data_IF_113389204620
#
_entry.id   IF_113389204620
#
_cell.length_a   1.000
_cell.length_b   1.000
_cell.length_c   1.000
_cell.angle_alpha   90.00
_cell.angle_beta   90.00
_cell.angle_gamma   90.00
#
_symmetry.space_group_name_H-M   'P 1'
#
loop_
_entity.id
_entity.type
_entity.pdbx_description
1 polymer ?
#
# COMPACT_ATOMS: atom_id res chain seq x y z
N UNK A 1 7.08 32.16 27.58
CA UNK A 1 6.78 32.47 25.85
C UNK A 1 5.79 31.11 26.67
N UNK A 2 4.58 31.19 26.26
CA UNK A 2 3.23 30.38 26.02
C UNK A 2 3.53 29.41 25.84
N UNK A 3 2.63 27.61 25.82
CA UNK A 3 3.15 26.68 25.60
C UNK A 3 2.01 26.15 25.10
N UNK A 4 2.03 25.18 24.39
CA UNK A 4 0.68 23.86 24.09
C UNK A 4 1.15 22.59 25.20
N UNK A 5 -0.03 22.30 25.82
CA UNK A 5 0.32 20.84 26.66
C UNK A 5 -0.41 20.26 25.66
N UNK A 6 0.41 19.17 25.11
CA UNK A 6 -0.64 18.33 24.14
C UNK A 6 -0.43 17.01 24.83
N UNK A 7 -1.42 16.42 25.68
CA UNK A 7 -1.81 15.81 26.34
C UNK A 7 -2.35 14.48 26.07
N UNK A 8 -1.73 13.30 25.80
CA UNK A 8 -2.02 11.89 25.88
C UNK A 8 -3.21 11.57 26.59
N UNK A 9 -4.39 10.75 26.21
CA UNK A 9 -5.24 10.23 27.06
C UNK A 9 -5.70 8.93 26.46
N UNK A 10 -5.37 7.97 27.77
CA UNK A 10 -5.93 7.02 27.76
C UNK A 10 -6.91 6.52 28.59
N UNK A 11 -8.37 5.82 28.17
CA UNK A 11 -9.13 5.33 29.40
C UNK A 11 -10.06 6.84 29.69
N UNK A 12 -10.77 6.23 30.48
CA UNK A 12 -11.80 7.09 30.74
C UNK A 12 -12.06 8.55 31.98
N UNK A 13 -10.34 8.25 32.49
CA UNK A 13 -10.19 9.06 33.42
C UNK A 13 -8.97 10.13 33.24
N UNK A 14 -8.53 11.27 33.80
CA UNK A 14 -7.16 12.09 33.69
C UNK A 14 -6.96 11.60 35.00
N UNK A 15 -5.48 10.93 35.13
CA UNK A 15 -4.91 11.02 36.44
C UNK A 15 -4.28 12.48 36.70
N UNK A 16 -3.62 12.70 37.88
CA UNK A 16 -3.66 13.75 38.97
C UNK A 16 -2.42 14.78 38.10
N UNK A 17 -1.14 14.21 37.29
CA UNK A 17 -0.36 15.23 36.80
C UNK A 17 -1.12 15.42 35.41
N UNK A 18 -1.81 14.77 34.94
CA UNK A 18 -2.56 15.76 33.52
C UNK A 18 -3.60 16.44 34.18
N UNK A 19 -4.47 16.56 34.96
CA UNK A 19 -5.35 17.26 35.36
C UNK A 19 -4.87 18.57 36.06
N UNK A 20 -3.55 18.51 36.70
CA UNK A 20 -2.58 19.94 37.22
C UNK A 20 -2.47 20.50 35.89
N UNK A 21 -1.55 19.63 34.79
CA UNK A 21 -1.64 20.60 33.34
C UNK A 21 -2.77 21.72 32.42
N UNK A 22 -3.83 20.92 33.14
CA UNK A 22 -4.83 21.26 32.10
C UNK A 22 -5.36 22.52 33.06
N UNK A 23 -5.55 22.69 34.40
CA UNK A 23 -5.59 23.83 35.31
C UNK A 23 -4.76 24.96 35.38
N UNK A 24 -3.38 24.44 35.31
CA UNK A 24 -2.99 25.39 34.71
C UNK A 24 -2.85 26.31 33.24
N UNK A 25 -3.45 26.26 32.63
CA UNK A 25 -3.65 26.45 31.29
C UNK A 25 -5.20 27.53 31.33
N UNK A 26 -5.23 28.43 30.33
CA UNK A 26 -6.22 29.03 30.01
C UNK A 26 -7.24 28.87 29.21
N UNK A 27 -7.07 27.70 28.47
CA UNK A 27 -7.88 26.84 27.69
C UNK A 27 -7.17 25.60 27.41
N UNK A 28 -8.39 24.79 26.88
CA UNK A 28 -8.30 23.29 26.93
C UNK A 28 -9.19 23.31 25.54
N UNK A 29 -8.31 22.56 24.36
CA UNK A 29 -9.13 21.53 23.25
C UNK A 29 -9.57 20.37 23.57
N UNK A 30 -10.69 20.14 23.02
CA UNK A 30 -11.31 18.60 23.56
C UNK A 30 -11.75 18.19 22.56
N UNK A 31 -11.82 16.66 22.02
CA UNK A 31 -13.33 16.57 21.43
C UNK A 31 -14.19 15.97 22.41
N UNK A 32 -15.59 15.69 21.80
CA UNK A 32 -17.07 15.16 22.40
C UNK A 32 -16.81 14.17 23.07
N UNK A 33 -15.96 13.23 22.86
CA UNK A 33 -15.66 12.16 23.78
C UNK A 33 -14.39 12.33 24.96
N UNK A 34 -14.12 13.20 25.17
CA UNK A 34 -13.40 13.51 26.16
C UNK A 34 -13.75 15.10 27.38
N UNK A 35 -14.91 15.34 26.26
CA UNK A 35 -15.00 16.47 26.89
C UNK A 35 -15.76 16.38 28.92
N UNK A 36 -16.23 15.68 28.98
CA UNK A 36 -16.18 14.94 29.97
C UNK A 36 -15.10 14.86 31.59
N UNK A 37 -14.22 14.81 30.51
CA UNK A 37 -12.88 14.53 31.77
C UNK A 37 -12.72 15.83 31.85
N UNK A 38 -12.74 17.05 31.44
CA UNK A 38 -12.23 18.16 31.78
C UNK A 38 -13.86 18.78 32.00
N UNK A 39 -15.04 18.61 33.01
CA UNK A 39 -16.33 19.31 33.35
C UNK A 39 -15.56 19.57 34.58
N UNK A 40 -15.68 20.61 35.13
CA UNK A 40 -15.62 21.50 36.11
C UNK A 40 -14.04 21.96 36.17
N UNK A 41 -13.03 21.82 34.81
CA UNK A 41 -11.92 22.44 34.73
C UNK A 41 -11.64 23.93 34.77
N UNK A 42 -10.74 24.83 35.05
CA UNK A 42 -11.22 25.81 34.93
C UNK A 42 -10.74 26.39 33.61
N UNK A 43 -9.99 25.77 33.21
CA UNK A 43 -9.55 26.23 31.19
C UNK A 43 -11.28 26.26 30.58
N UNK A 44 -11.00 27.00 29.78
CA UNK A 44 -11.87 27.54 28.55
C UNK A 44 -11.97 26.21 27.77
N UNK A 45 -13.11 25.44 27.57
CA UNK A 45 -12.85 24.55 26.60
C UNK A 45 -13.25 24.93 25.00
N UNK A 46 -12.15 24.45 23.75
CA UNK A 46 -12.17 24.73 22.57
C UNK A 46 -12.47 23.17 21.91
N UNK A 47 -13.31 23.13 21.18
CA UNK A 47 -13.61 22.49 19.82
C UNK A 47 -12.34 21.78 19.11
N UNK A 48 -12.10 20.94 19.01
CA UNK A 48 -10.70 20.64 18.30
C UNK A 48 -10.90 20.24 16.76
N UNK A 49 -12.28 20.09 16.91
CA UNK A 49 -12.89 20.66 14.86
C UNK A 49 -13.57 21.29 15.01
N UNK A 50 -13.63 22.31 13.74
CA UNK A 50 -12.42 21.80 12.41
C UNK A 50 -10.83 22.53 13.16
N UNK A 51 -9.83 22.08 12.49
CA UNK A 51 -8.68 22.22 12.83
C UNK A 51 -8.21 23.61 12.72
N UNK A 52 -8.63 24.81 10.98
CA UNK A 52 -8.22 25.61 11.75
C UNK A 52 -9.03 26.44 12.56
N UNK A 53 -10.30 26.68 12.95
CA UNK A 53 -10.33 27.31 14.04
C UNK A 53 -9.86 26.93 15.08
N UNK A 54 -9.36 25.53 15.45
CA UNK A 54 -8.93 25.21 16.50
C UNK A 54 -7.21 26.20 16.34
N UNK A 55 -6.57 26.17 15.44
CA UNK A 55 -5.50 26.85 15.63
C UNK A 55 -5.61 27.97 15.42
N UNK A 56 -6.87 29.13 15.15
CA UNK A 56 -7.11 30.39 15.63
C UNK A 56 -7.33 30.36 16.97
N UNK A 57 -8.29 29.43 17.42
CA UNK A 57 -8.62 29.59 19.03
C UNK A 57 -7.12 29.21 20.45
N UNK A 58 -6.45 28.67 19.42
CA UNK A 58 -5.14 28.30 20.59
C UNK A 58 -4.36 29.33 20.16
N UNK A 59 -3.88 30.15 18.86
CA UNK A 59 -3.33 31.30 18.84
C UNK A 59 -3.68 32.61 20.05
N UNK A 60 -5.32 32.84 19.57
CA UNK A 60 -5.76 33.41 20.89
C UNK A 60 -5.45 33.18 22.01
N UNK A 61 -5.49 32.31 22.78
CA UNK A 61 -5.41 31.79 24.25
C UNK A 61 -4.02 31.78 24.53
N UNK A 62 -2.98 31.45 23.86
CA UNK A 62 -1.32 31.95 23.55
C UNK A 62 -0.82 32.85 24.08
N UNK A 63 -1.77 33.86 23.46
CA UNK A 63 -1.50 35.20 23.92
C UNK A 63 -1.72 36.08 25.61
N UNK A 64 -2.43 34.69 26.12
CA UNK A 64 -2.73 35.03 27.56
C UNK A 64 -2.13 34.09 28.65
N UNK A 65 -1.66 32.82 27.84
CA UNK A 65 -1.29 31.85 28.72
C UNK A 65 -1.08 30.57 28.28
N UNK A 66 -0.34 29.32 28.51
CA UNK A 66 -0.61 28.20 28.20
C UNK A 66 -1.53 27.70 27.71
N UNK A 67 -2.05 26.75 26.78
CA UNK A 67 -2.80 26.07 26.07
C UNK A 67 -3.23 24.37 25.85
N UNK A 68 -3.82 23.37 26.98
CA UNK A 68 -3.84 22.25 26.55
C UNK A 68 -5.11 21.71 25.45
N UNK A 69 -4.41 20.33 24.78
CA UNK A 69 -4.99 20.23 23.66
C UNK A 69 -4.95 18.80 24.50
N UNK A 70 -6.20 17.93 24.45
CA UNK A 70 -6.31 16.58 24.55
C UNK A 70 -6.44 15.94 23.47
N UNK A 71 -5.56 14.47 23.35
CA UNK A 71 -5.51 13.74 22.08
C UNK A 71 -5.75 12.23 22.14
N UNK A 72 -6.21 11.33 21.79
CA UNK A 72 -6.17 9.85 21.93
C UNK A 72 -4.68 9.44 22.08
N UNK A 73 -4.51 8.37 23.01
CA UNK A 73 -3.25 8.01 23.21
C UNK A 73 -1.97 9.07 23.42
N UNK A 74 -1.05 8.23 22.40
CA UNK A 74 0.09 9.02 21.78
C UNK A 74 -0.24 10.31 20.83
N UNK A 75 -0.01 11.48 21.38
CA UNK A 75 -0.13 12.63 20.34
C UNK A 75 0.83 12.60 18.98
N UNK A 76 1.84 12.03 18.82
CA UNK A 76 2.53 11.43 17.80
C UNK A 76 2.40 10.36 16.93
N UNK A 77 1.52 9.50 17.82
CA UNK A 77 1.08 8.09 16.55
C UNK A 77 0.00 8.44 15.71
N UNK A 78 0.25 9.10 14.81
CA UNK A 78 -1.08 9.52 13.72
C UNK A 78 -2.53 10.07 14.47
N UNK A 79 -1.81 11.01 15.36
CA UNK A 79 -2.49 11.88 15.76
C UNK A 79 -2.75 13.42 15.86
N UNK A 80 -2.94 14.25 16.11
CA UNK A 80 -3.16 15.65 16.17
C UNK A 80 -1.42 16.45 16.05
N UNK A 81 -0.60 15.50 16.65
CA UNK A 81 0.59 16.42 17.41
C UNK A 81 1.47 16.62 16.35
N UNK A 82 1.41 16.40 14.89
CA UNK A 82 2.15 16.47 13.89
C UNK A 82 1.49 17.81 12.95
N UNK A 83 0.40 18.32 13.39
CA UNK A 83 -0.10 19.59 13.02
C UNK A 83 -0.11 20.70 13.82
N UNK A 84 0.06 20.30 14.99
CA UNK A 84 0.12 21.04 16.03
C UNK A 84 1.68 21.96 15.86
N UNK A 85 2.91 20.93 15.46
CA UNK A 85 4.02 21.02 15.50
C UNK A 85 4.56 22.24 14.68
N UNK A 86 3.64 21.34 13.18
CA UNK A 86 3.77 21.91 11.80
C UNK A 86 3.53 23.50 12.03
N UNK A 87 2.31 23.85 12.72
CA UNK A 87 2.02 25.39 12.78
C UNK A 87 2.20 25.85 14.22
N UNK A 88 2.62 25.31 15.75
CA UNK A 88 3.55 26.58 16.32
C UNK A 88 4.52 26.13 16.44
N UNK A 89 5.62 25.24 15.67
CA UNK A 89 7.02 24.91 16.34
C UNK A 89 6.99 24.17 17.38
N UNK A 90 8.25 23.46 17.28
CA UNK A 90 8.51 22.19 18.25
C UNK A 90 8.57 22.67 19.59
N UNK A 91 9.45 24.27 19.74
CA UNK A 91 9.39 24.48 20.89
C UNK A 91 8.28 25.38 21.97
N UNK A 92 7.57 25.32 20.68
CA UNK A 92 6.16 25.84 21.88
C UNK A 92 5.18 24.20 22.29
N UNK A 93 5.14 23.21 21.37
CA UNK A 93 4.74 22.10 22.00
C UNK A 93 5.15 21.58 22.97
N UNK A 94 4.93 21.10 24.28
CA UNK A 94 5.15 19.75 24.91
C UNK A 94 4.14 19.02 25.09
N UNK A 95 4.93 17.81 24.78
CA UNK A 95 4.07 16.63 24.33
C UNK A 95 4.12 15.68 25.84
N UNK A 96 2.82 15.39 26.03
CA UNK A 96 2.78 14.29 27.71
C UNK A 96 2.04 13.54 26.64
N UNK A 97 3.31 12.07 26.35
CA UNK A 97 2.57 10.47 25.77
C UNK A 97 1.43 10.10 26.93
N UNK A 98 0.57 9.13 26.22
CA UNK A 98 0.29 8.09 26.94
C UNK A 98 0.25 6.91 26.10
N UNK A 99 -0.36 5.93 26.52
CA UNK A 99 -0.12 4.54 25.18
C UNK A 99 -1.11 4.68 24.19
N UNK A 100 -0.26 4.70 23.07
CA UNK A 100 -1.59 4.35 21.75
C UNK A 100 -2.02 3.30 21.85
N UNK A 101 -3.29 2.99 21.13
CA UNK A 101 -3.74 2.09 20.40
C UNK A 101 -3.37 1.01 20.36
N UNK A 102 -1.93 0.84 19.65
CA UNK A 102 -1.06 0.17 18.92
C UNK A 102 -0.55 -0.78 20.03
N UNK A 103 -0.23 0.07 21.11
CA UNK A 103 0.28 -0.51 22.57
C UNK A 103 -0.76 -1.40 23.27
N UNK A 104 -1.48 -0.67 23.43
CA UNK A 104 -2.78 -1.18 24.16
C UNK A 104 -3.50 -2.49 23.17
N UNK A 105 -3.25 -2.45 22.33
CA UNK A 105 -3.82 -3.90 21.06
C UNK A 105 -2.87 -4.72 21.60
N UNK A 106 -1.78 -4.66 21.69
CA UNK A 106 -0.64 -5.73 21.69
C UNK A 106 -0.57 -6.02 23.05
N UNK A 107 -0.56 -5.67 24.10
CA UNK A 107 -0.76 -6.07 25.19
C UNK A 107 -2.06 -6.64 26.02
N UNK A 108 -3.22 -6.19 24.99
CA UNK A 108 -4.44 -7.33 25.29
C UNK A 108 -4.25 -8.86 24.35
N UNK A 109 -2.96 -8.54 23.24
CA UNK A 109 -3.04 -9.67 22.15
C UNK A 109 -2.03 -10.47 22.98
N UNK A 110 -1.17 -10.04 23.84
CA UNK A 110 0.06 -10.63 24.50
C UNK A 110 1.35 -10.88 23.13
N UNK A 111 1.51 -10.13 22.53
CA UNK A 111 2.06 -9.35 21.01
C UNK A 111 3.19 -9.00 21.41
N UNK A 112 4.73 -8.89 21.56
CA UNK A 112 5.39 -8.25 21.32
C UNK A 112 5.31 -7.29 19.42
N UNK A 113 5.87 -5.68 19.88
CA UNK A 113 4.90 -4.91 18.69
C UNK A 113 6.42 -4.69 18.02
N UNK A 114 7.70 -4.80 18.49
CA UNK A 114 8.96 -4.40 17.56
C UNK A 114 9.03 -4.98 16.35
N UNK A 115 8.72 -6.48 16.00
CA UNK A 115 8.39 -6.69 14.74
C UNK A 115 7.01 -7.32 13.94
N UNK A 116 6.42 -6.12 14.29
CA UNK A 116 5.19 -5.92 13.81
C UNK A 116 4.99 -4.64 12.43
N UNK A 117 4.37 -5.61 11.43
CA UNK A 117 4.16 -4.70 10.36
C UNK A 117 3.09 -3.44 10.93
N UNK A 118 2.93 -2.01 10.95
CA UNK A 118 1.84 -1.25 10.47
C UNK A 118 1.79 -0.70 10.00
N UNK A 119 0.24 -0.42 9.85
CA UNK A 119 0.04 -0.03 7.95
C UNK A 119 -1.47 0.73 8.56
N UNK A 120 -1.31 1.67 8.06
CA UNK A 120 -2.68 2.93 8.29
C UNK A 120 -3.58 2.97 7.02
N UNK A 121 -4.76 2.80 7.24
CA UNK A 121 -5.73 2.53 6.39
C UNK A 121 -6.19 4.34 6.50
N UNK A 122 -6.31 5.12 7.21
CA UNK A 122 -6.90 6.48 7.24
C UNK A 122 -7.19 7.06 6.73
N UNK A 123 -8.36 7.15 5.47
CA UNK A 123 -7.87 8.39 4.45
C UNK A 123 -7.48 7.51 2.94
N UNK A 124 -7.21 6.06 2.89
CA UNK A 124 -6.18 5.36 1.69
C UNK A 124 -7.29 4.47 1.57
N UNK A 125 -7.07 4.07 -0.11
CA UNK A 125 -7.72 3.27 -0.68
C UNK A 125 -7.19 1.91 -0.50
N UNK A 126 -8.42 0.84 -0.69
CA UNK A 126 -8.00 -0.64 0.21
C UNK A 126 -7.73 -1.44 -0.78
N UNK A 127 -7.17 -0.72 -2.31
CA UNK A 127 -6.83 -1.70 -3.21
C UNK A 127 -5.81 -2.22 -3.69
N UNK A 128 -4.64 -1.84 -2.55
CA UNK A 128 -3.37 -2.17 -2.30
C UNK A 128 -3.24 -3.33 -0.78
N UNK A 129 -4.19 -2.83 -0.54
CA UNK A 129 -4.52 -3.85 1.36
C UNK A 129 -4.03 -4.96 1.10
N UNK A 130 -4.06 -6.27 -0.15
CA UNK A 130 -3.59 -7.66 0.00
C UNK A 130 -2.13 -7.55 -0.31
N UNK A 131 -1.33 -6.54 -0.83
CA UNK A 131 0.59 -6.37 -1.24
C UNK A 131 0.99 -5.68 0.39
N UNK A 132 0.17 -5.16 1.04
CA UNK A 132 0.59 -4.27 2.25
C UNK A 132 0.96 -5.39 3.53
N UNK A 133 -0.20 -6.33 3.63
CA UNK A 133 -0.70 -7.22 4.37
C UNK A 133 -0.21 -9.02 4.43
N UNK A 134 -0.26 -9.51 3.33
CA UNK A 134 -0.01 -11.05 2.83
C UNK A 134 1.08 -11.12 2.81
N UNK A 135 2.15 -10.09 2.28
CA UNK A 135 3.75 -11.12 2.51
C UNK A 135 4.24 -11.13 4.18
N UNK A 136 3.54 -10.36 4.89
CA UNK A 136 4.07 -10.35 6.19
C UNK A 136 3.38 -11.24 7.34
N UNK A 137 3.94 -11.70 8.19
CA UNK A 137 3.68 -13.12 9.40
C UNK A 137 2.58 -12.06 10.24
N UNK A 138 2.70 -10.99 10.38
CA UNK A 138 2.27 -10.22 11.53
C UNK A 138 1.75 -8.56 11.09
N UNK A 139 0.54 -8.24 10.81
CA UNK A 139 0.07 -7.24 10.31
C UNK A 139 -0.98 -6.47 11.40
N UNK A 140 -1.01 -4.78 11.66
CA UNK A 140 -1.34 -4.40 12.63
C UNK A 140 -2.36 -2.95 11.56
N UNK A 141 -3.39 -3.38 11.41
CA UNK A 141 -4.01 -2.11 10.76
C UNK A 141 -4.63 -1.30 11.54
N UNK A 142 -4.28 0.15 11.59
CA UNK A 142 -5.48 1.49 11.78
C UNK A 142 -6.56 1.30 11.01
N UNK A 143 -7.47 1.18 11.68
CA UNK A 143 -8.54 1.18 10.23
C UNK A 143 -9.52 2.66 10.47
N UNK A 144 -10.54 2.84 8.90
CA UNK A 144 -11.60 3.64 9.48
C UNK A 144 -12.77 3.09 8.91
N UNK A 145 -14.18 4.20 8.88
CA UNK A 145 -14.78 3.81 8.39
C UNK A 145 -15.30 2.98 6.85
N UNK A 146 -14.23 3.59 5.98
CA UNK A 146 -14.14 2.65 4.95
C UNK A 146 -13.67 1.60 4.71
N UNK A 147 -12.61 1.40 5.43
CA UNK A 147 -11.59 -0.10 6.08
C UNK A 147 -11.93 -0.86 7.15
N UNK A 148 -13.16 -0.77 7.33
CA UNK A 148 -13.77 -1.45 8.72
C UNK A 148 -13.02 -2.62 8.57
N UNK A 149 -13.41 -3.51 9.88
CA UNK A 149 -12.38 -4.49 9.84
C UNK A 149 -13.02 -5.95 9.17
N UNK A 150 -14.78 -6.02 8.63
CA UNK A 150 -15.21 -6.42 7.88
C UNK A 150 -14.65 -5.97 6.35
N UNK A 151 -14.51 -4.91 6.27
CA UNK A 151 -14.15 -4.90 4.60
C UNK A 151 -12.60 -5.10 4.38
N UNK A 152 -12.10 -5.35 5.51
CA UNK A 152 -10.33 -5.69 5.24
C UNK A 152 -10.64 -6.72 5.02
N UNK A 153 -11.23 -8.23 5.98
CA UNK A 153 -11.76 -8.96 6.14
C UNK A 153 -11.92 -9.76 4.06
N UNK A 154 -12.79 -8.88 3.76
CA UNK A 154 -13.70 -9.36 2.60
C UNK A 154 -12.12 -8.78 1.42
N UNK A 155 -11.26 -7.69 1.44
CA UNK A 155 -10.62 -7.20 0.41
C UNK A 155 -8.97 -8.48 0.52
N UNK A 156 -9.16 -9.44 1.49
CA UNK A 156 -8.14 -10.39 1.62
C UNK A 156 -8.32 -11.55 0.86
N UNK A 157 -9.78 -11.81 1.19
CA UNK A 157 -10.50 -12.94 0.87
C UNK A 157 -10.41 -12.70 -0.74
N UNK A 158 -10.91 -11.66 -1.19
CA UNK A 158 -10.94 -11.22 -3.32
C UNK A 158 -9.75 -11.57 -3.48
N UNK A 159 -8.40 -11.14 -2.79
CA UNK A 159 -7.28 -11.39 -3.22
C UNK A 159 -6.59 -13.03 -3.29
N UNK A 160 -7.12 -13.38 -2.08
CA UNK A 160 -6.81 -15.01 -2.22
C UNK A 160 -7.70 -15.78 -2.97
N UNK A 161 -8.95 -15.56 -3.37
CA UNK A 161 -9.86 -16.10 -4.09
C UNK A 161 -8.97 -16.29 -5.38
N UNK A 162 -8.93 -14.95 -5.84
CA UNK A 162 -8.60 -14.61 -7.41
C UNK A 162 -7.31 -15.39 -8.08
N UNK A 163 -6.25 -16.06 -6.89
CA UNK A 163 -5.40 -16.69 -6.48
C UNK A 163 -5.41 -18.30 -6.81
N UNK A 164 -6.75 -18.47 -6.35
CA UNK A 164 -7.27 -20.33 -5.68
C UNK A 164 -6.15 -20.01 -4.62
N UNK A 165 -5.77 -19.54 -3.45
CA UNK A 165 -4.66 -19.93 -2.13
C UNK A 165 -6.02 -20.24 -1.00
N UNK A 166 -6.17 -21.58 -1.29
CA UNK A 166 -7.30 -21.72 -0.27
C UNK A 166 -6.43 -21.94 1.35
N UNK A 167 -5.47 -22.64 0.80
CA UNK A 167 -4.59 -23.18 2.21
C UNK A 167 -4.42 -22.07 2.89
N UNK A 168 -3.89 -20.31 2.40
CA UNK A 168 -3.50 -19.65 3.00
C UNK A 168 -4.99 -18.86 3.60
N UNK A 169 -6.10 -18.61 3.28
CA UNK A 169 -7.34 -18.28 3.12
C UNK A 169 -7.41 -18.90 5.30
N UNK A 170 -7.11 -20.32 4.63
CA UNK A 170 -7.60 -21.18 5.76
C UNK A 170 -6.57 -20.72 7.40
N UNK A 171 -5.60 -20.46 7.33
CA UNK A 171 -4.40 -20.21 7.51
C UNK A 171 -4.63 -19.23 8.54
N UNK A 172 -5.03 -17.70 7.74
CA UNK A 172 -4.68 -16.45 8.29
C UNK A 172 -5.79 -16.08 9.90
N UNK A 173 -5.27 -15.44 10.33
CA UNK A 173 -6.59 -15.35 11.63
C UNK A 173 -6.69 -14.01 12.06
N UNK A 174 -7.53 -13.27 12.44
CA UNK A 174 -7.97 -11.77 12.53
C UNK A 174 -8.23 -12.02 14.22
N UNK A 175 -7.86 -10.90 14.92
CA UNK A 175 -7.87 -10.61 15.95
C UNK A 175 -8.39 -9.00 15.60
N UNK A 176 -9.58 -8.56 16.45
CA UNK A 176 -9.94 -7.37 16.34
C UNK A 176 -10.07 -6.58 17.84
N UNK A 177 -9.58 -5.47 17.89
CA UNK A 177 -9.87 -5.01 19.48
C UNK A 177 -10.24 -3.57 18.92
N UNK A 178 -11.76 -3.75 20.20
CA UNK A 178 -12.64 -2.39 19.68
C UNK A 178 -12.47 -1.32 21.13
N UNK A 179 -12.35 -0.54 21.17
CA UNK A 179 -12.87 0.49 22.33
C UNK A 179 -12.12 0.05 23.31
N UNK A 180 -10.81 -0.06 22.93
CA UNK A 180 -9.40 -0.43 24.61
C UNK A 180 -9.39 0.85 25.41
N UNK A 181 -9.48 0.08 26.09
CA UNK A 181 -9.67 1.13 27.79
C UNK A 181 -10.84 1.80 28.11
N UNK A 182 -11.72 1.11 27.07
CA UNK A 182 -13.15 1.64 27.71
C UNK A 182 -14.35 0.86 28.11
N UNK A 183 -15.28 1.31 28.67
CA UNK A 183 -16.00 0.02 29.78
C UNK A 183 -16.47 -0.97 28.54
N UNK A 184 -16.54 -0.49 27.12
CA UNK A 184 -17.06 -1.56 26.33
C UNK A 184 -16.07 -2.17 25.57
N UNK A 185 -15.28 -2.48 26.12
CA UNK A 185 -13.77 -2.60 25.39
C UNK A 185 -14.18 -4.10 24.88
N UNK A 186 -13.82 -4.28 23.75
CA UNK A 186 -14.02 -6.22 23.34
C UNK A 186 -13.09 -6.37 22.71
N UNK A 187 -12.53 -7.91 22.65
CA UNK A 187 -11.55 -8.26 21.35
C UNK A 187 -12.42 -9.18 21.19
N UNK A 188 -12.82 -9.61 19.44
CA UNK A 188 -12.92 -10.61 18.42
C UNK A 188 -11.97 -11.08 17.49
N UNK A 189 -11.86 -12.67 17.64
CA UNK A 189 -11.04 -13.46 17.06
C UNK A 189 -11.83 -14.30 15.73
N UNK A 190 -10.82 -14.88 14.82
CA UNK A 190 -11.80 -15.00 13.81
C UNK A 190 -11.08 -15.42 12.78
N UNK A 191 -11.26 -16.20 11.85
CA UNK A 191 -10.93 -16.53 10.08
C UNK A 191 -11.42 -15.14 9.74
N UNK A 192 -10.76 -15.15 8.35
CA UNK A 192 -10.89 -14.02 7.66
C UNK A 192 -12.61 -14.30 6.85
N UNK A 193 -13.71 -15.34 6.91
CA UNK A 193 -14.77 -15.52 6.51
C UNK A 193 -15.71 -14.89 8.05
N UNK A 194 -15.09 -15.26 9.04
CA UNK A 194 -16.10 -14.84 10.35
C UNK A 194 -15.75 -12.96 10.52
N UNK A 195 -14.83 -12.90 10.13
CA UNK A 195 -15.03 -11.53 10.55
C UNK A 195 -15.40 -10.93 9.08
N UNK A 196 -15.67 -11.07 8.05
CA UNK A 196 -16.49 -10.58 7.05
C UNK A 196 -17.64 -10.43 7.98
N UNK A 197 -18.40 -11.27 8.14
CA UNK A 197 -19.69 -11.66 8.48
C UNK A 197 -20.21 -10.58 9.99
N UNK A 198 -19.29 -9.75 10.39
CA UNK A 198 -19.61 -9.13 11.16
C UNK A 198 -19.45 -7.68 11.19
N UNK A 199 -19.97 -6.89 12.13
CA UNK A 199 -20.29 -5.44 12.20
C UNK A 199 -19.36 -4.81 13.65
N UNK A 200 -18.76 -4.14 13.34
CA UNK A 200 -17.80 -3.51 13.77
C UNK A 200 -17.66 -1.97 14.57
N UNK A 201 -17.48 -1.84 15.55
CA UNK A 201 -17.51 -0.03 16.18
C UNK A 201 -16.25 0.64 14.95
N UNK A 202 -16.45 1.84 14.80
CA UNK A 202 -15.56 2.89 14.66
C UNK A 202 -14.35 2.99 15.32
N UNK A 203 -14.10 2.71 16.70
CA UNK A 203 -12.57 2.78 17.17
C UNK A 203 -12.73 0.97 17.31
N UNK A 204 -11.35 1.07 16.18
CA UNK A 204 -10.91 -0.25 16.17
C UNK A 204 -9.22 -0.47 15.66
N UNK A 205 -9.09 -1.90 15.81
CA UNK A 205 -7.76 -2.50 15.50
C UNK A 205 -7.72 -3.48 14.69
N UNK A 206 -7.16 -4.01 13.89
CA UNK A 206 -6.98 -4.71 13.00
C UNK A 206 -5.26 -5.90 12.84
N UNK A 207 -5.08 -6.48 14.14
CA UNK A 207 -4.21 -7.69 13.56
C UNK A 207 -4.37 -8.98 12.08
N UNK A 208 -4.23 -8.84 11.50
CA UNK A 208 -3.47 -10.33 11.14
C UNK A 208 -2.41 -10.90 11.02
N UNK A 209 -2.51 -12.41 11.06
CA UNK A 209 -1.41 -12.80 11.46
C UNK A 209 -1.51 -14.14 10.73
N UNK A 210 -0.58 -14.81 9.94
CA UNK A 210 -0.47 -15.82 8.90
C UNK A 210 0.63 -16.44 9.23
N UNK A 211 0.78 -17.55 8.39
CA UNK A 211 2.32 -18.16 8.40
C UNK A 211 2.70 -17.38 6.78
N UNK A 212 3.91 -16.80 6.83
CA UNK A 212 4.29 -16.54 5.62
C UNK A 212 5.96 -16.88 5.25
N UNK A 213 5.68 -17.70 3.67
CA UNK A 213 6.97 -18.10 3.54
C UNK A 213 8.21 -16.89 3.31
N UNK A 214 9.30 -17.43 3.54
CA UNK A 214 10.43 -16.25 3.07
C UNK A 214 10.54 -16.44 2.08
N UNK A 215 10.50 -15.15 1.08
CA UNK A 215 11.37 -14.71 0.06
C UNK A 215 12.71 -14.46 -0.02
N UNK A 216 13.62 -14.83 -0.41
CA UNK A 216 15.00 -14.83 -0.24
C UNK A 216 15.67 -13.58 -1.06
N UNK A 217 14.81 -12.90 -2.18
CA UNK A 217 15.04 -11.10 -2.45
C UNK A 217 14.02 -11.05 -3.00
N UNK A 218 14.26 -9.70 -2.47
CA UNK A 218 12.78 -8.63 -3.24
C UNK A 218 13.23 -8.50 -4.14
N UNK A 219 14.50 -8.28 -5.30
CA UNK A 219 14.55 -8.65 -6.40
C UNK A 219 15.41 -9.51 -7.12
N UNK A 220 15.12 -9.32 -8.30
CA UNK A 220 16.18 -10.53 -8.92
C UNK A 220 15.72 -11.88 -8.72
N UNK A 221 14.06 -12.72 -8.91
CA UNK A 221 13.71 -13.87 -9.34
C UNK A 221 14.72 -14.10 -10.26
N UNK A 222 15.40 -15.71 -10.41
CA UNK A 222 15.94 -16.32 -11.54
C UNK A 222 14.62 -17.14 -12.21
N UNK A 223 14.69 -17.56 -13.53
CA UNK A 223 13.85 -17.53 -14.21
C UNK A 223 13.24 -18.89 -13.75
N UNK A 224 14.06 -20.25 -12.92
CA UNK A 224 13.66 -21.57 -12.60
C UNK A 224 12.96 -20.97 -11.54
N UNK A 225 12.84 -19.42 -10.71
CA UNK A 225 11.97 -19.30 -9.65
C UNK A 225 10.50 -19.22 -10.02
N UNK A 226 10.21 -19.01 -11.59
CA UNK A 226 9.18 -18.16 -11.78
C UNK A 226 8.48 -19.50 -12.59
N UNK A 227 7.06 -20.01 -12.40
CA UNK A 227 6.67 -20.67 -13.28
C UNK A 227 6.20 -20.38 -14.41
N UNK A 228 6.55 -21.02 -15.89
CA UNK A 228 6.31 -20.48 -17.28
C UNK A 228 6.46 -21.80 -18.44
N UNK A 229 5.44 -21.44 -19.39
CA UNK A 229 5.26 -22.67 -20.20
C UNK A 229 6.26 -22.39 -21.32
N UNK A 230 6.95 -23.39 -22.00
CA UNK A 230 7.93 -23.06 -22.66
C UNK A 230 9.04 -22.63 -22.77
N UNK A 231 9.38 -22.06 -21.90
CA UNK A 231 10.46 -21.08 -21.99
C UNK A 231 10.07 -19.49 -22.51
N UNK A 232 8.93 -19.16 -22.15
CA UNK A 232 7.80 -17.99 -22.34
C UNK A 232 8.04 -16.89 -20.81
N UNK A 233 9.46 -16.54 -20.98
CA UNK A 233 9.33 -15.61 -19.83
C UNK A 233 10.48 -14.61 -20.52
N UNK A 234 10.02 -13.07 -19.70
CA UNK A 234 10.99 -12.03 -19.90
C UNK A 234 12.79 -12.86 -19.12
N UNK A 235 13.40 -12.52 -20.01
CA UNK A 235 14.95 -12.91 -19.10
C UNK A 235 15.41 -12.68 -18.54
N UNK A 236 16.39 -13.02 -17.16
CA UNK A 236 16.75 -12.03 -16.06
C UNK A 236 17.13 -10.69 -16.60
N UNK A 237 18.04 -10.56 -17.32
CA UNK A 237 19.01 -9.27 -17.65
C UNK A 237 17.93 -8.33 -18.61
N UNK A 238 16.82 -9.06 -19.31
CA UNK A 238 15.88 -8.11 -20.14
C UNK A 238 15.06 -7.72 -18.83
N UNK A 239 14.46 -8.37 -17.98
CA UNK A 239 13.43 -8.43 -17.23
C UNK A 239 14.13 -7.21 -16.50
N UNK A 240 15.15 -7.14 -16.23
CA UNK A 240 15.80 -5.73 -14.92
C UNK A 240 16.08 -4.83 -15.77
N UNK A 241 16.69 -4.88 -17.02
CA UNK A 241 16.47 -3.14 -17.96
C UNK A 241 14.70 -2.89 -17.71
N UNK A 242 14.07 -3.60 -18.49
CA UNK A 242 12.31 -3.48 -18.29
C UNK A 242 12.03 -2.63 -17.37
N UNK A 243 12.16 -3.31 -15.93
CA UNK A 243 11.66 -2.45 -14.80
C UNK A 243 12.54 -1.06 -14.56
N UNK A 244 14.00 -1.40 -15.15
CA UNK A 244 14.77 0.63 -14.69
C UNK A 244 13.95 1.05 -15.80
N UNK A 245 13.85 0.86 -17.00
CA UNK A 245 13.54 1.89 -18.39
C UNK A 245 11.98 2.62 -17.61
N UNK A 246 10.89 1.64 -16.78
CA UNK A 246 9.42 1.94 -16.34
C UNK A 246 10.10 2.85 -15.39
N UNK A 247 10.99 2.85 -14.40
CA UNK A 247 11.25 3.93 -13.43
C UNK A 247 9.96 3.79 -12.64
N UNK A 248 9.56 2.56 -12.30
CA UNK A 248 8.12 2.72 -11.40
C UNK A 248 7.90 3.22 -9.79
N UNK A 249 7.00 4.12 -9.90
CA UNK A 249 6.99 4.95 -8.56
C UNK A 249 5.89 3.65 -7.77
N UNK A 250 6.52 4.85 -6.39
CA UNK A 250 6.12 4.11 -5.27
C UNK A 250 4.48 3.09 -5.19
N UNK A 251 3.78 4.75 -5.75
CA UNK A 251 2.17 4.01 -5.76
C UNK A 251 1.70 4.18 -7.16
N UNK A 252 0.39 3.86 -7.49
CA UNK A 252 -0.47 4.09 -9.13
C UNK A 252 -0.62 2.91 -9.56
N UNK A 253 -0.44 2.67 -10.66
CA UNK A 253 -0.88 1.88 -11.93
C UNK A 253 0.00 0.89 -12.67
N UNK A 254 0.11 0.08 -12.78
CA UNK A 254 1.16 -0.25 -13.88
C UNK A 254 0.02 -1.66 -14.48
N UNK A 255 0.20 -1.21 -16.13
CA UNK A 255 -0.38 -1.86 -17.32
C UNK A 255 0.76 -2.77 -17.45
N UNK A 256 0.45 -3.85 -17.48
CA UNK A 256 1.82 -5.61 -17.90
C UNK A 256 0.30 -6.30 -18.97
N UNK A 257 0.95 -5.75 -20.61
CA UNK A 257 0.14 -6.57 -21.35
C UNK A 257 0.75 -7.42 -22.43
N UNK A 258 0.62 -8.48 -22.04
CA UNK A 258 0.64 -9.92 -22.87
C UNK A 258 1.54 -10.08 -21.52
N UNK A 259 1.41 -10.20 -20.72
CA UNK A 259 1.72 -11.23 -18.90
C UNK A 259 2.55 -12.24 -19.08
N UNK A 260 2.06 -13.16 -20.35
CA UNK A 260 3.23 -14.15 -20.24
C UNK A 260 2.73 -14.90 -19.19
N UNK A 261 4.05 -15.28 -18.62
CA UNK A 261 4.15 -15.73 -16.96
C UNK A 261 4.20 -14.61 -15.73
N UNK A 262 3.78 -13.46 -15.87
CA UNK A 262 3.88 -12.79 -15.41
C UNK A 262 4.89 -12.24 -14.43
N UNK A 263 6.16 -12.54 -15.11
CA UNK A 263 7.57 -12.05 -14.46
C UNK A 263 8.15 -10.55 -14.39
N UNK A 264 7.45 -9.85 -14.95
CA UNK A 264 7.32 -8.37 -15.00
C UNK A 264 7.04 -7.75 -13.95
N UNK A 265 5.19 -8.30 -13.65
CA UNK A 265 4.37 -7.88 -12.83
C UNK A 265 4.51 -8.46 -11.60
N UNK A 266 5.56 -10.22 -11.12
CA UNK A 266 5.71 -10.17 -9.92
C UNK A 266 6.63 -9.42 -9.38
N UNK A 267 8.12 -8.66 -10.39
CA UNK A 267 9.16 -8.29 -9.85
C UNK A 267 8.42 -6.80 -9.49
N UNK A 268 7.54 -5.89 -10.42
CA UNK A 268 6.73 -4.90 -9.99
C UNK A 268 6.17 -4.19 -8.65
N UNK A 269 5.45 -5.81 -8.71
CA UNK A 269 4.59 -5.64 -7.26
C UNK A 269 5.13 -5.82 -5.77
N UNK A 270 6.61 -6.66 -6.17
CA UNK A 270 7.08 -6.71 -5.04
C UNK A 270 8.24 -5.49 -4.52
N UNK A 271 8.84 -4.93 -5.88
CA UNK A 271 9.28 -3.70 -5.57
C UNK A 271 9.10 -3.01 -5.45
N UNK A 272 7.37 -2.68 -5.57
CA UNK A 272 6.50 -1.66 -5.02
C UNK A 272 5.47 -2.14 -4.38
N UNK A 273 5.15 -2.65 -3.04
CA UNK A 273 3.91 -3.18 -2.60
C UNK A 273 2.50 -2.33 -2.57
N UNK A 274 3.00 -1.37 -2.95
CA UNK A 274 1.46 -0.23 -3.06
C UNK A 274 1.23 0.37 -4.78
N UNK A 275 1.57 -0.68 -5.41
CA UNK A 275 1.58 -0.34 -6.75
C UNK A 275 0.45 -1.59 -7.65
N UNK A 276 -0.58 -0.84 -8.11
CA UNK A 276 -1.87 -1.79 -8.19
C UNK A 276 -1.17 -2.32 -9.71
N UNK A 277 -0.70 -3.54 -10.08
CA UNK A 277 -0.40 -4.10 -11.37
C UNK A 277 -1.56 -4.87 -11.78
N UNK A 278 -2.29 -4.28 -13.12
CA UNK A 278 -2.72 -5.35 -14.10
C UNK A 278 -2.54 -5.84 -15.13
N UNK A 279 -2.25 -6.94 -15.04
CA UNK A 279 -1.31 -8.27 -16.39
C UNK A 279 -2.27 -8.61 -16.71
N UNK A 280 -2.70 -8.35 -17.99
CA UNK A 280 -3.42 -8.48 -18.88
C UNK A 280 -3.19 -10.29 -19.60
N UNK A 281 -3.93 -11.09 -20.08
CA UNK A 281 -3.30 -12.14 -20.26
C UNK A 281 -4.42 -12.94 -20.70
N UNK A 282 -4.33 -13.54 -22.19
CA UNK A 282 -5.33 -14.05 -22.59
C UNK A 282 -5.13 -16.11 -22.86
N UNK A 283 -3.82 -16.35 -22.35
CA UNK A 283 -3.58 -17.65 -22.47
C UNK A 283 -3.99 -18.93 -20.92
N UNK A 284 -4.83 -19.38 -20.83
CA UNK A 284 -4.94 -19.79 -19.72
C UNK A 284 -4.24 -20.57 -19.01
N UNK A 285 -3.49 -21.33 -19.61
CA UNK A 285 -2.11 -22.12 -19.12
C UNK A 285 -0.81 -20.64 -18.57
N UNK A 286 -0.76 -19.76 -19.46
CA UNK A 286 -0.36 -19.21 -18.45
C UNK A 286 -1.01 -17.72 -17.48
N UNK A 287 -1.96 -18.08 -17.61
CA UNK A 287 -2.66 -17.36 -16.43
C UNK A 287 -2.89 -18.38 -14.97
N UNK A 288 -2.63 -19.57 -15.15
CA UNK A 288 -2.55 -20.52 -14.22
C UNK A 288 -1.04 -20.57 -13.18
N UNK A 289 -0.03 -20.01 -14.81
CA UNK A 289 1.50 -19.98 -13.97
C UNK A 289 1.12 -18.26 -13.09
N UNK A 290 0.63 -17.67 -13.94
CA UNK A 290 0.67 -16.01 -12.82
C UNK A 290 0.25 -16.05 -11.77
N UNK A 291 -1.22 -17.07 -11.70
CA UNK A 291 -2.09 -17.46 -10.31
C UNK A 291 -0.63 -17.96 -9.22
N UNK A 292 -0.10 -19.19 -9.63
CA UNK A 292 0.80 -20.20 -8.97
C UNK A 292 1.80 -19.64 -8.23
N UNK A 293 2.12 -18.27 -9.33
CA UNK A 293 3.86 -17.32 -9.17
C UNK A 293 3.12 -16.28 -8.00
N UNK A 294 1.98 -15.15 -8.32
CA UNK A 294 1.83 -14.63 -7.58
C UNK A 294 1.38 -15.62 -5.84
N UNK A 295 1.25 -16.50 -5.77
CA UNK A 295 1.22 -17.34 -4.63
C UNK A 295 2.54 -17.84 -3.53
N UNK A 296 3.29 -17.85 -4.41
CA UNK A 296 4.37 -18.26 -4.28
C UNK A 296 5.59 -16.97 -3.88
N UNK A 297 5.41 -15.85 -4.62
CA UNK A 297 6.05 -14.84 -4.65
C UNK A 297 4.99 -13.84 -3.77
N UNK A 298 4.13 -14.18 -3.18
CA UNK A 298 3.57 -13.01 -2.37
C UNK A 298 3.08 -12.27 -2.73
N UNK A 299 2.86 -11.96 -4.26
CA UNK A 299 2.69 -11.06 -5.42
C UNK A 299 1.37 -10.30 -5.38
N UNK A 300 0.29 -9.82 -4.40
CA UNK A 300 -1.06 -10.16 -4.55
C UNK A 300 -1.35 -8.47 -4.61
N UNK A 301 -0.56 -7.75 -4.57
CA UNK A 301 -1.18 -6.87 -5.94
C UNK A 301 -1.47 -6.47 -7.38
N UNK A 302 -0.78 -8.01 -7.94
CA UNK A 302 -1.62 -8.09 -9.17
C UNK A 302 -3.22 -8.74 -9.47
N UNK A 303 -3.55 -7.70 -9.84
CA UNK A 303 -4.81 -8.28 -10.75
C UNK A 303 -4.77 -8.92 -12.00
N UNK A 304 -4.87 -10.16 -12.12
CA UNK A 304 -5.02 -11.01 -13.35
C UNK A 304 -6.08 -10.39 -13.88
N UNK A 305 -6.08 -10.05 -15.68
CA UNK A 305 -7.30 -10.17 -16.40
C UNK A 305 -7.15 -10.43 -17.68
N UNK A 306 -7.92 -11.95 -17.31
CA UNK A 306 -8.51 -12.15 -18.59
C UNK A 306 -8.91 -11.47 -19.54
N UNK A 307 -8.61 -11.96 -21.15
CA UNK A 307 -8.31 -11.39 -22.18
C UNK A 307 -7.81 -11.13 -23.47
N UNK A 308 -7.55 -10.11 -24.27
CA UNK A 308 -7.15 -10.01 -25.14
C UNK A 308 -6.77 -7.97 -25.21
N UNK A 309 -5.73 -7.62 -25.14
CA UNK A 309 -5.38 -6.32 -25.54
C UNK A 309 -5.81 -5.94 -26.57
N UNK A 310 -6.74 -4.57 -27.28
CA UNK A 310 -6.85 -3.68 -26.31
C UNK A 310 -8.39 -3.36 -25.36
N UNK A 311 -9.42 -4.73 -26.13
CA UNK A 311 -10.45 -4.99 -25.34
C UNK A 311 -10.17 -5.09 -23.99
N UNK A 312 -9.29 -5.88 -23.19
CA UNK A 312 -9.40 -6.00 -21.91
C UNK A 312 -8.52 -5.21 -21.18
N UNK A 313 -8.06 -3.94 -21.72
CA UNK A 313 -7.99 -2.71 -21.00
C UNK A 313 -9.31 -1.79 -20.44
N UNK A 314 -10.39 -2.30 -21.59
CA UNK A 314 -11.66 -1.18 -21.13
C UNK A 314 -11.72 -1.31 -19.12
N UNK A 315 -12.13 -0.39 -18.55
CA UNK A 315 -12.44 -0.37 -17.31
C UNK A 315 -11.57 -0.91 -16.52
N UNK A 316 -10.07 -0.71 -16.83
CA UNK A 316 -9.04 -0.57 -15.92
C UNK A 316 -8.74 0.90 -15.47
N UNK A 317 -8.34 1.00 -14.35
CA UNK A 317 -7.76 2.45 -14.34
C UNK A 317 -6.81 2.37 -14.75
N UNK A 318 -6.74 3.86 -15.00
CA UNK A 318 -5.68 4.86 -15.82
C UNK A 318 -4.09 4.55 -14.98
N UNK A 319 -3.07 4.33 -16.45
CA UNK A 319 -1.87 3.39 -15.83
C UNK A 319 -1.14 4.68 -15.61
N UNK A 320 -0.31 4.86 -14.53
CA UNK A 320 1.15 5.45 -14.61
C UNK A 320 2.59 4.78 -15.51
N UNK A 321 2.54 3.59 -15.60
CA UNK A 321 2.91 2.81 -16.21
C UNK A 321 2.34 1.79 -17.20
N UNK A 322 3.01 1.78 -18.52
CA UNK A 322 2.84 0.41 -19.39
C UNK A 322 3.69 -0.16 -19.44
N UNK A 323 3.76 -1.52 -20.03
CA UNK A 323 4.88 -2.43 -20.02
C UNK A 323 3.88 -2.98 -21.36
N UNK A 324 4.58 -3.47 -22.58
CA UNK A 324 3.83 -4.00 -23.47
C UNK A 324 5.17 -5.50 -23.74
N UNK A 325 5.11 -6.95 -23.64
CA UNK A 325 5.62 -7.75 -23.27
C UNK A 325 5.37 -8.77 -24.82
N UNK A 326 3.92 -8.44 -25.15
CA UNK A 326 3.73 -9.26 -25.95
C UNK A 326 1.91 -8.80 -26.62
N UNK A 327 1.90 -8.32 -28.17
CA UNK A 327 1.00 -7.50 -28.68
C UNK A 327 -0.24 -8.89 -29.20
N UNK A 328 0.01 -10.14 -29.64
CA UNK A 328 -1.22 -10.68 -30.26
C UNK A 328 -1.16 -9.93 -31.80
N UNK A 329 -0.23 -9.59 -32.46
CA UNK A 329 -0.18 -8.60 -33.57
C UNK A 329 -1.02 -7.25 -33.59
N UNK A 330 -1.81 -7.33 -32.65
CA UNK A 330 -2.48 -5.71 -32.09
C UNK A 330 -1.55 -4.38 -31.55
N UNK A 331 -0.23 -4.52 -31.91
CA UNK A 331 0.69 -3.19 -30.79
C UNK A 331 0.09 -2.08 -31.00
N UNK A 332 -0.57 -1.29 -32.37
CA UNK A 332 -0.75 -0.36 -32.58
C UNK A 332 -1.47 0.14 -32.08
N UNK A 333 -2.80 -0.78 -32.32
CA UNK A 333 -4.11 -0.50 -30.84
C UNK A 333 -3.66 -0.68 -30.08
N UNK A 334 -3.15 -1.20 -29.69
CA UNK A 334 -2.59 -1.49 -28.07
C UNK A 334 -2.06 -0.07 -27.42
N UNK A 335 -1.32 0.78 -27.83
CA UNK A 335 -0.35 1.85 -28.12
C UNK A 335 -1.26 2.92 -27.55
N UNK A 336 -2.01 2.79 -28.57
CA UNK A 336 -2.63 4.38 -29.11
C UNK A 336 -3.14 4.03 -27.53
N UNK A 337 -4.46 3.32 -27.51
CA UNK A 337 -5.35 2.99 -26.26
C UNK A 337 -4.26 3.49 -25.00
N UNK A 338 -3.02 2.66 -25.03
CA UNK A 338 -2.55 2.85 -23.62
C UNK A 338 -1.95 4.68 -23.67
N UNK A 339 -1.58 5.01 -24.93
CA UNK A 339 -0.93 6.59 -24.27
C UNK A 339 -2.20 7.16 -24.45
N UNK A 340 -3.13 7.19 -24.99
CA UNK A 340 -4.80 8.04 -24.40
C UNK A 340 -4.73 7.86 -22.69
N UNK A 341 -5.16 7.03 -22.68
CA UNK A 341 -5.37 6.69 -21.26
C UNK A 341 -4.02 6.82 -19.92
N UNK A 342 -2.84 6.97 -20.72
CA UNK A 342 -1.95 6.99 -19.67
C UNK A 342 -1.67 8.50 -18.71
N UNK A 343 -1.66 8.08 -17.79
CA UNK A 343 -1.55 10.09 -16.85
C UNK A 343 -0.34 10.83 -16.75
N UNK A 344 -0.27 12.28 -16.51
CA UNK A 344 0.42 12.71 -16.86
C UNK A 344 2.12 12.44 -16.42
N UNK A 345 3.11 12.20 -16.95
CA UNK A 345 4.54 11.90 -16.17
C UNK A 345 4.52 10.68 -16.37
N UNK A 346 3.06 10.01 -16.92
CA UNK A 346 3.30 8.37 -17.12
C UNK A 346 4.38 7.86 -18.29
N UNK A 347 4.74 6.58 -18.22
CA UNK A 347 5.60 5.87 -19.20
C UNK A 347 5.07 4.80 -20.21
N UNK A 348 5.52 4.62 -21.18
CA UNK A 348 5.47 3.14 -22.09
C UNK A 348 6.77 2.80 -22.36
N UNK A 349 6.77 1.29 -22.34
CA UNK A 349 7.53 0.30 -22.37
C UNK A 349 7.33 -0.59 -23.18
N UNK A 350 8.16 -0.94 -24.64
CA UNK A 350 7.60 -2.17 -25.53
C UNK A 350 8.41 -2.90 -25.27
N UNK A 351 9.05 -4.44 -25.18
CA UNK A 351 9.51 -5.36 -25.52
C UNK A 351 9.96 -5.78 -26.94
N UNK A 352 10.53 -5.41 -28.17
CA UNK A 352 10.27 -6.15 -29.43
C UNK A 352 11.14 -6.97 -29.71
N UNK A 353 10.96 -8.49 -29.87
CA UNK A 353 11.81 -9.31 -30.39
C UNK A 353 12.12 -9.16 -31.82
N UNK A 354 10.92 -8.66 -32.78
CA UNK A 354 10.84 -9.38 -34.03
C UNK A 354 11.16 -7.77 -34.53
N UNK A 355 12.27 -7.39 -35.72
CA UNK A 355 12.06 -6.02 -36.38
C UNK A 355 10.89 -5.09 -36.56
N UNK A 356 10.37 -5.70 -37.12
CA UNK A 356 8.17 -5.49 -37.45
C UNK A 356 7.54 -4.81 -36.50
N UNK A 357 8.09 -5.66 -35.33
CA UNK A 357 7.12 -4.75 -34.21
C UNK A 357 8.17 -3.77 -33.28
N UNK A 358 9.36 -3.98 -33.24
CA UNK A 358 10.17 -2.87 -33.11
C UNK A 358 10.08 -1.59 -33.98
N UNK A 359 9.77 -1.13 -35.37
CA UNK A 359 9.51 -0.60 -36.34
C UNK A 359 7.89 -0.10 -36.20
N UNK A 360 6.95 -1.01 -35.79
CA UNK A 360 5.70 -0.27 -35.59
C UNK A 360 5.64 0.48 -33.54
N UNK A 361 6.15 0.07 -33.06
CA UNK A 361 6.46 0.60 -31.63
C UNK A 361 6.91 2.18 -32.05
N UNK A 362 8.14 1.88 -32.33
CA UNK A 362 8.65 3.29 -32.73
C UNK A 362 8.22 4.74 -33.87
N UNK A 363 6.86 4.20 -34.59
CA UNK A 363 6.32 4.92 -35.60
C UNK A 363 5.53 5.16 -34.54
N UNK A 364 4.54 4.56 -34.01
CA UNK A 364 3.19 4.74 -33.32
C UNK A 364 3.64 5.60 -31.93
N UNK A 365 4.91 5.51 -31.05
CA UNK A 365 5.09 6.09 -29.92
C UNK A 365 5.99 7.73 -30.38
N UNK A 366 6.28 7.57 -31.61
CA UNK A 366 7.15 9.32 -32.41
C UNK A 366 5.91 9.87 -32.43
N UNK A 367 4.34 9.55 -32.93
CA UNK A 367 3.06 9.99 -32.71
C UNK A 367 2.50 10.36 -31.94
N UNK A 368 2.73 9.89 -30.70
CA UNK A 368 1.90 9.69 -29.61
C UNK A 368 2.75 10.40 -28.24
N UNK A 369 3.82 10.58 -28.60
CA UNK A 369 5.17 10.87 -27.48
C UNK A 369 5.81 11.78 -27.42
N UNK A 370 6.07 12.96 -26.77
CA UNK A 370 6.78 13.94 -26.85
C UNK A 370 8.57 13.44 -26.95
N UNK A 371 8.43 12.24 -26.18
CA UNK A 371 9.87 11.71 -26.06
C UNK A 371 10.15 9.97 -26.34
N UNK A 372 10.78 9.73 -27.03
CA UNK A 372 11.17 8.21 -27.74
C UNK A 372 12.77 7.80 -28.02
N UNK A 373 12.79 6.82 -26.88
CA UNK A 373 14.23 6.55 -26.48
C UNK A 373 13.89 5.11 -26.86
N UNK A 374 15.24 4.55 -27.35
CA UNK A 374 15.13 3.12 -27.31
C UNK A 374 16.46 2.32 -27.33
N UNK A 375 16.80 1.09 -26.82
CA UNK A 375 18.26 0.72 -26.58
C UNK A 375 17.83 -0.95 -27.29
N UNK A 376 18.73 -1.61 -27.72
CA UNK A 376 19.00 -3.06 -27.62
C UNK A 376 20.28 -3.83 -27.08
N UNK A 377 19.13 -5.00 -26.04
CA UNK A 377 20.52 -5.75 -25.32
C UNK A 377 20.26 -6.88 -26.06
N UNK A 378 21.47 -7.14 -26.21
CA UNK A 378 22.37 -8.41 -26.89
C UNK A 378 22.75 -9.09 -25.66
N UNK A 379 22.43 -10.69 -25.46
CA UNK A 379 22.89 -10.87 -23.66
C UNK A 379 23.71 -12.18 -24.38
N UNK A 380 24.97 -12.36 -24.04
CA UNK A 380 25.23 -13.65 -24.05
C UNK A 380 25.63 -14.53 -22.46
N UNK A 381 25.49 -15.58 -22.24
CA UNK A 381 25.28 -16.01 -21.33
C UNK A 381 26.36 -17.10 -21.05
N UNK A 382 27.17 -17.49 -20.08
CA UNK A 382 28.68 -18.79 -20.28
C UNK A 382 28.27 -19.34 -18.89
N UNK A 383 28.99 -20.61 -19.85
CA UNK A 383 28.48 -21.72 -18.61
C UNK A 383 29.50 -21.36 -18.13
N UNK A 384 29.37 -21.55 -16.41
CA UNK A 384 30.33 -21.48 -15.32
C UNK A 384 31.28 -23.20 -15.34
N UNK A 385 31.07 -23.86 -16.19
CA UNK A 385 31.87 -25.33 -15.78
C UNK A 385 32.72 -25.75 -17.21
N UNK A 386 32.82 -24.28 -18.30
CA UNK A 386 33.29 -23.98 -19.63
C UNK A 386 33.05 -24.59 -20.87
N UNK A 387 31.62 -24.86 -20.92
CA UNK A 387 30.22 -25.32 -21.83
C UNK A 387 30.44 -24.17 -22.78
N UNK A 388 29.99 -23.99 -23.85
CA UNK A 388 29.90 -23.31 -25.22
C UNK A 388 28.73 -22.27 -24.53
N UNK A 389 29.37 -21.01 -24.94
CA UNK A 389 28.17 -19.96 -24.60
C UNK A 389 26.83 -19.78 -25.16
N UNK A 390 25.51 -19.32 -24.19
CA UNK A 390 24.47 -19.34 -25.10
C UNK A 390 24.10 -17.95 -25.03
N UNK A 391 23.78 -17.92 -26.68
CA UNK A 391 23.43 -16.11 -27.00
C UNK A 391 22.00 -16.09 -27.07
N UNK A 392 21.53 -15.39 -26.42
CA UNK A 392 19.86 -15.16 -26.41
C UNK A 392 19.61 -13.75 -27.67
N UNK A 393 18.10 -14.55 -28.43
CA UNK A 393 18.33 -12.96 -29.18
C UNK A 393 18.21 -11.85 -28.39
N UNK A 394 18.84 -11.00 -29.85
CA UNK A 394 18.45 -9.47 -29.13
C UNK A 394 17.45 -8.89 -29.15
N UNK A 395 17.14 -8.02 -28.09
CA UNK A 395 15.33 -7.23 -28.03
C UNK A 395 15.84 -5.62 -27.40
N UNK A 396 14.92 -5.14 -28.58
CA UNK A 396 15.01 -3.70 -28.43
C UNK A 396 13.55 -3.59 -27.41
N UNK A 397 14.16 -2.49 -26.13
CA UNK A 397 13.06 -1.62 -25.46
C UNK A 397 12.93 -0.52 -26.34
N UNK A 398 11.79 -0.41 -26.17
CA UNK A 398 11.39 1.47 -26.64
C UNK A 398 10.59 1.59 -25.79
N UNK A 399 11.08 2.72 -25.46
CA UNK A 399 10.61 3.75 -24.03
C UNK A 399 9.77 5.32 -24.65
N UNK A 400 8.33 5.24 -24.67
CA UNK A 400 7.79 6.63 -24.99
C UNK A 400 7.35 7.57 -23.36
N UNK A 401 7.07 8.28 -23.87
CA UNK A 401 6.95 9.34 -22.66
C UNK A 401 6.12 11.35 -23.69
N UNK A 402 4.57 10.38 -23.11
CA UNK A 402 3.62 11.81 -23.41
C UNK A 402 3.34 12.92 -23.19
#
# INVERSE_FOLDING_TARGET
MSHIELIGVSGPVLGDEQRQLIEGCVAVAVSRRYAPLVAGCPARPIPITPLDALFDQLNAALDQGDAAVLASGDPLFYGIGRSLIDRFGAERVRIHPALSSMQLACARFGLPWDDLRLVSLHGRPADTLPGQVLPYPRTLLLTDHRNSPDRVAAALLAALHACDDRDRMAAIRMRVAENLDLTDERITTGSLEEIRGRHFGPLNLVLVEQPVRPCPCRFGLGEDEIRHSRGLITKDEVRAAVLHRLRLPATGVLWDIGGGSGSVSLEAARLCPQLSVYTVERNPAEQANIRANIRTCGAYTIHLVDGEAPAALTGLPDPDRVFVGGSGGQLEPILTTAAARLVPGGRIVVSAVLEQSETVARQVLQQLCRSVTSATLAVTRHDPHGGPARVLNPITLITGEP
#
